data_IF_503349002315
#
_entry.id   IF_503349002315
#
_cell.length_a   1.000
_cell.length_b   1.000
_cell.length_c   1.000
_cell.angle_alpha   90.00
_cell.angle_beta   90.00
_cell.angle_gamma   90.00
#
_symmetry.space_group_name_H-M   'P 1'
#
loop_
_entity.id
_entity.type
_entity.pdbx_description
1 polymer ?
#
# COMPACT_ATOMS: atom_id res chain seq x y z
N UNK A 1 -17.34 21.17 -2.93
CA UNK A 1 -15.86 21.83 -2.51
C UNK A 1 -15.43 21.77 -0.60
N UNK A 2 -16.42 22.73 0.09
CA UNK A 2 -16.40 22.75 1.36
C UNK A 2 -16.68 20.97 1.81
N UNK A 3 -17.58 20.48 1.73
CA UNK A 3 -17.87 19.25 2.34
C UNK A 3 -16.43 18.04 2.16
N UNK A 4 -16.40 18.30 1.08
CA UNK A 4 -14.62 17.14 0.72
C UNK A 4 -14.14 17.74 1.47
N UNK A 5 -13.56 19.04 1.81
CA UNK A 5 -12.44 19.60 2.65
C UNK A 5 -12.61 19.16 4.00
N UNK A 6 -13.61 19.12 4.37
CA UNK A 6 -14.08 18.67 5.91
C UNK A 6 -13.69 17.51 6.18
N UNK A 7 -14.06 16.54 5.10
CA UNK A 7 -13.94 15.04 5.22
C UNK A 7 -12.02 15.04 5.50
N UNK A 8 -11.62 15.14 4.19
CA UNK A 8 -10.32 15.11 4.14
C UNK A 8 -9.74 15.83 5.40
N UNK A 9 -9.99 16.94 6.03
CA UNK A 9 -9.22 16.86 7.49
C UNK A 9 -9.86 16.74 8.51
N UNK A 10 -10.64 15.93 8.39
CA UNK A 10 -11.47 15.47 9.34
C UNK A 10 -10.33 14.06 9.74
N UNK A 11 -10.38 13.15 8.31
CA UNK A 11 -9.77 12.19 8.12
C UNK A 11 -8.16 12.16 8.69
N UNK A 12 -7.63 13.33 8.51
CA UNK A 12 -6.23 13.73 8.58
C UNK A 12 -6.10 13.95 10.61
N UNK A 13 -7.00 14.99 10.48
CA UNK A 13 -6.90 16.07 11.71
C UNK A 13 -7.24 15.51 13.07
N UNK A 14 -8.21 14.58 13.03
CA UNK A 14 -9.84 14.32 14.01
C UNK A 14 -10.61 15.54 14.48
N UNK A 15 -10.81 15.35 15.43
CA UNK A 15 -12.01 16.36 15.92
C UNK A 15 -11.14 17.86 15.91
N UNK A 16 -10.42 18.01 15.53
CA UNK A 16 -9.37 19.68 15.65
C UNK A 16 -9.31 20.24 13.73
N UNK A 17 -9.77 19.07 13.32
CA UNK A 17 -9.74 19.51 11.98
C UNK A 17 -10.36 21.12 11.61
N UNK A 18 -11.13 21.81 12.48
CA UNK A 18 -11.98 22.33 11.93
C UNK A 18 -11.34 23.90 12.61
N UNK A 19 -10.33 23.71 13.64
CA UNK A 19 -9.30 24.48 14.16
C UNK A 19 -8.11 24.96 13.30
N UNK A 20 -7.47 23.80 12.35
CA UNK A 20 -6.65 23.49 11.52
C UNK A 20 -7.36 24.09 10.17
N UNK A 21 -8.60 23.76 9.73
CA UNK A 21 -8.74 24.65 8.75
C UNK A 21 -8.87 26.35 8.56
N UNK A 22 -9.39 26.85 10.19
CA UNK A 22 -9.28 28.22 10.06
C UNK A 22 -8.05 29.04 10.21
N UNK A 23 -7.02 28.14 10.71
CA UNK A 23 -5.66 28.39 10.61
C UNK A 23 -4.86 28.45 9.14
N UNK A 24 -5.27 27.44 8.36
CA UNK A 24 -5.42 27.47 7.16
C UNK A 24 -5.79 28.69 6.44
N UNK A 25 -6.79 28.82 6.35
CA UNK A 25 -7.47 30.27 5.30
C UNK A 25 -8.58 28.98 4.30
N UNK A 26 -8.55 29.95 3.16
CA UNK A 26 -8.94 29.21 2.19
C UNK A 26 -8.24 28.73 1.14
N UNK A 27 -6.67 29.40 1.25
CA UNK A 27 -5.79 29.31 0.24
C UNK A 27 -4.80 27.63 0.86
N UNK A 28 -4.97 28.22 2.42
CA UNK A 28 -4.18 27.08 2.97
C UNK A 28 -4.86 25.38 2.76
N UNK A 29 -5.91 25.82 3.08
CA UNK A 29 -7.58 24.54 2.98
C UNK A 29 -7.02 24.09 1.20
N UNK A 30 -6.54 25.41 0.06
CA UNK A 30 -6.90 24.05 -1.54
C UNK A 30 -5.22 23.87 -1.43
N UNK A 31 -4.47 24.09 -1.12
CA UNK A 31 -3.01 23.96 -0.59
C UNK A 31 -2.63 22.20 -0.14
N UNK A 32 -3.75 22.49 0.69
CA UNK A 32 -3.59 21.15 1.65
C UNK A 32 -4.39 19.79 1.20
N UNK A 33 -5.73 20.07 0.82
CA UNK A 33 -6.68 19.41 -0.12
C UNK A 33 -6.28 19.15 -1.36
N UNK A 34 -5.90 19.92 -2.53
CA UNK A 34 -5.33 19.55 -3.54
C UNK A 34 -4.19 19.11 -3.73
N UNK A 35 -3.47 18.67 -2.61
CA UNK A 35 -2.18 17.94 -2.88
C UNK A 35 -2.39 16.92 -3.45
N UNK A 36 -1.81 16.42 -4.51
CA UNK A 36 -1.31 15.72 -5.52
C UNK A 36 -0.20 14.87 -5.03
N UNK A 37 -0.56 13.57 -5.63
CA UNK A 37 0.92 12.47 -5.23
C UNK A 37 2.26 13.50 -5.67
N UNK A 38 3.31 13.01 -4.50
CA UNK A 38 4.43 13.85 -4.90
C UNK A 38 5.30 12.75 -5.75
N UNK A 39 6.38 13.24 -6.39
CA UNK A 39 7.19 11.86 -6.77
C UNK A 39 8.25 11.53 -5.77
N UNK A 40 8.20 11.50 -5.04
CA UNK A 40 8.41 11.72 -3.80
C UNK A 40 7.98 11.32 -2.31
N UNK A 41 7.71 10.43 -1.40
CA UNK A 41 6.96 10.35 -0.53
C UNK A 41 7.70 10.14 1.18
N UNK A 42 7.37 11.49 1.52
CA UNK A 42 8.48 10.88 2.88
C UNK A 42 7.62 10.71 4.13
N UNK A 43 7.64 9.85 5.14
CA UNK A 43 7.48 10.03 6.55
C UNK A 43 8.07 10.16 7.78
N UNK A 44 8.05 11.07 8.62
CA UNK A 44 9.13 10.99 9.44
C UNK A 44 8.68 9.81 10.55
N UNK A 45 7.14 9.23 10.92
CA UNK A 45 7.21 8.31 11.59
C UNK A 45 5.95 7.69 10.75
N UNK A 46 6.00 6.02 10.82
CA UNK A 46 5.06 5.04 10.27
C UNK A 46 3.57 5.67 10.25
N UNK A 47 3.08 6.15 11.36
CA UNK A 47 1.86 6.78 11.50
C UNK A 47 1.33 5.56 12.35
N UNK A 48 -0.34 5.85 12.81
CA UNK A 48 -1.45 4.55 13.58
C UNK A 48 -1.99 4.25 12.44
N UNK A 49 -1.86 2.50 13.24
CA UNK A 49 -2.89 1.74 12.46
C UNK A 49 -1.47 0.40 12.22
N UNK A 50 -2.21 -0.55 11.49
CA UNK A 50 -1.88 -2.04 11.81
C UNK A 50 -0.84 -2.16 13.06
N UNK A 51 0.00 -3.72 12.42
CA UNK A 51 0.67 -3.90 13.51
C UNK A 51 2.32 -3.48 13.06
N UNK A 52 2.87 -2.67 13.68
CA UNK A 52 4.30 -2.10 13.47
C UNK A 52 5.24 -3.20 13.65
N UNK A 53 4.92 -4.36 14.41
CA UNK A 53 6.18 -5.52 15.09
C UNK A 53 5.65 -6.66 13.46
N UNK A 54 4.80 -6.62 12.87
CA UNK A 54 4.64 -7.45 11.56
C UNK A 54 5.38 -7.37 10.50
N UNK A 55 6.11 -8.25 10.27
CA UNK A 55 7.56 -8.03 9.36
C UNK A 55 7.00 -7.51 7.81
N UNK A 56 7.33 -6.42 7.06
CA UNK A 56 6.69 -6.57 5.76
C UNK A 56 5.47 -5.75 5.86
N UNK A 57 5.17 -5.12 6.94
CA UNK A 57 4.36 -3.97 7.04
C UNK A 57 4.37 -2.51 6.38
N UNK A 58 3.98 -2.13 5.56
CA UNK A 58 3.94 -0.60 5.61
C UNK A 58 3.58 0.43 6.64
N UNK A 59 4.12 1.61 6.12
CA UNK A 59 3.27 2.70 6.66
C UNK A 59 1.76 2.95 6.43
N UNK A 60 1.03 3.32 6.80
CA UNK A 60 -0.38 3.31 6.71
C UNK A 60 -0.58 4.57 5.90
N UNK A 61 0.38 5.60 5.89
CA UNK A 61 0.42 6.98 5.48
C UNK A 61 0.79 6.68 3.80
N UNK A 62 0.77 5.90 3.31
CA UNK A 62 1.29 5.17 1.96
C UNK A 62 -0.47 5.46 1.46
N UNK A 63 -0.70 4.18 2.22
CA UNK A 63 -2.27 3.74 1.84
C UNK A 63 -3.66 4.98 1.80
N UNK A 64 -3.13 6.13 2.90
CA UNK A 64 -4.04 7.08 2.90
C UNK A 64 -3.32 8.28 2.33
N UNK A 65 -2.44 8.08 1.85
CA UNK A 65 -2.01 9.41 0.44
C UNK A 65 -2.74 9.08 -0.84
N UNK A 66 -2.49 7.65 -0.95
CA UNK A 66 -3.16 6.96 -2.70
C UNK A 66 -4.80 6.96 -2.37
N UNK A 67 -5.23 6.68 -1.11
CA UNK A 67 -6.71 6.99 -0.82
C UNK A 67 -7.03 8.73 -1.48
N UNK A 68 -6.53 9.64 -0.76
CA UNK A 68 -6.70 10.98 -0.72
C UNK A 68 -6.53 11.51 -2.31
N UNK A 69 -5.73 11.32 -2.57
CA UNK A 69 -5.11 11.24 -4.58
C UNK A 69 -6.74 10.60 -5.01
N UNK A 70 -6.60 9.14 -4.58
CA UNK A 70 -7.81 8.48 -5.68
C UNK A 70 -9.22 9.33 -5.37
N UNK A 71 -9.80 10.03 -4.29
CA UNK A 71 -10.23 10.30 -3.62
C UNK A 71 -10.96 11.79 -4.00
N UNK A 72 -9.84 12.58 -4.33
CA UNK A 72 -9.90 13.87 -4.91
C UNK A 72 -10.18 13.73 -6.29
N UNK A 73 -9.79 12.87 -7.36
CA UNK A 73 -10.58 12.17 -8.53
C UNK A 73 -12.39 13.42 -8.68
N UNK A 74 -12.74 13.70 -9.66
CA UNK A 74 -13.55 14.22 -10.06
C UNK A 74 -14.62 13.26 -9.95
N UNK A 75 -14.44 11.95 -10.51
CA UNK A 75 -15.68 10.85 -10.14
C UNK A 75 -16.23 10.72 -8.58
N UNK A 76 -15.16 11.02 -7.54
CA UNK A 76 -15.78 11.03 -6.70
C UNK A 76 -16.00 12.31 -5.93
N UNK A 77 -15.99 13.36 -5.76
CA UNK A 77 -15.58 14.74 -5.49
C UNK A 77 -17.82 14.82 -5.29
N UNK A 78 -17.79 15.52 -4.08
CA UNK A 78 -18.81 15.53 -3.11
C UNK A 78 -20.06 14.37 -3.00
N UNK A 79 -19.41 13.32 -3.65
CA UNK A 79 -20.02 11.81 -3.34
C UNK A 79 -19.93 11.55 -2.09
N UNK A 80 -20.55 10.08 -1.76
CA UNK A 80 -20.29 9.41 -0.19
C UNK A 80 -19.01 8.48 -0.24
N UNK A 81 -18.13 9.05 0.59
CA UNK A 81 -16.82 7.82 0.35
C UNK A 81 -17.27 5.82 0.72
N UNK A 82 -18.38 6.20 1.27
CA UNK A 82 -18.41 4.85 1.14
C UNK A 82 -18.79 3.81 -0.09
N UNK A 83 -18.88 4.36 -0.94
CA UNK A 83 -19.10 3.97 -2.70
C UNK A 83 -18.10 3.67 -3.39
N UNK A 84 -16.71 4.24 -2.39
CA UNK A 84 -15.02 3.82 -3.28
C UNK A 84 -15.34 2.40 -2.11
N UNK A 85 -14.38 1.56 -3.25
CA UNK A 85 -14.02 0.47 -2.63
C UNK A 85 -12.21 0.20 -2.63
N UNK A 86 -11.70 0.25 -1.58
CA UNK A 86 -10.27 -0.02 -1.29
C UNK A 86 -10.56 -1.68 -1.56
N UNK A 87 -9.11 -2.03 -2.49
CA UNK A 87 -9.22 -4.03 -2.11
C UNK A 87 -7.70 -3.78 -1.64
N UNK A 88 -7.29 -4.83 -0.69
CA UNK A 88 -5.64 -4.92 -0.73
C UNK A 88 -5.85 -6.77 -0.58
N UNK A 89 -5.19 -7.47 -1.22
CA UNK A 89 -4.92 -8.54 -1.68
C UNK A 89 -4.06 -9.47 -0.95
N UNK A 90 -3.38 -8.37 0.20
CA UNK A 90 -2.21 -9.55 1.08
C UNK A 90 -2.07 -8.56 2.06
N UNK A 91 -3.29 -8.46 2.31
CA UNK A 91 -3.70 -7.24 3.48
C UNK A 91 -2.86 -7.32 4.91
N UNK A 92 -2.15 -8.64 5.44
CA UNK A 92 -1.36 -8.94 6.30
C UNK A 92 -1.85 -8.50 7.56
N UNK A 93 -0.60 -7.39 8.61
CA UNK A 93 -1.42 -6.38 9.38
C UNK A 93 -2.38 -5.44 9.08
N UNK A 94 -2.72 -5.39 8.28
CA UNK A 94 -4.31 -4.67 8.07
C UNK A 94 -3.91 -3.19 7.95
N UNK A 95 -2.92 -2.73 7.47
CA UNK A 95 -2.49 -1.13 7.34
C UNK A 95 -3.23 -0.86 6.30
N UNK A 96 -4.02 -1.40 5.68
CA UNK A 96 -4.71 -1.00 4.65
C UNK A 96 -6.47 -0.69 5.28
N UNK A 97 -6.52 -1.72 6.23
CA UNK A 97 -8.07 -1.22 7.28
C UNK A 97 -7.81 -0.04 7.57
N UNK A 98 -6.85 -0.09 8.45
CA UNK A 98 -6.37 1.75 9.03
C UNK A 98 -7.10 2.87 8.27
N UNK A 99 -6.02 2.92 7.28
CA UNK A 99 -6.19 3.85 5.91
C UNK A 99 -7.72 4.33 5.53
N UNK A 100 -8.50 2.71 5.34
CA UNK A 100 -9.91 2.67 4.91
C UNK A 100 -10.92 3.29 5.78
N UNK A 101 -10.54 2.58 7.01
CA UNK A 101 -11.50 3.30 8.18
C UNK A 101 -11.31 5.00 8.56
N UNK A 102 -10.08 5.79 8.04
CA UNK A 102 -9.97 7.18 8.84
C UNK A 102 -10.56 7.88 7.52
N UNK A 103 -10.97 6.83 5.85
CA UNK A 103 -11.13 8.08 5.01
C UNK A 103 -12.56 7.35 4.81
N UNK A 104 -13.55 6.73 5.42
CA UNK A 104 -14.52 5.81 5.56
C UNK A 104 -14.75 5.49 3.85
N UNK A 105 -14.00 4.45 3.55
CA UNK A 105 -14.28 3.86 2.56
C UNK A 105 -14.27 2.24 3.15
N UNK A 106 -15.08 1.86 2.15
CA UNK A 106 -15.37 0.31 1.87
C UNK A 106 -14.39 -0.40 2.21
N UNK A 107 -13.65 -1.57 2.59
CA UNK A 107 -12.12 -2.02 2.49
C UNK A 107 -12.61 -3.42 2.16
N UNK A 108 -12.30 -4.16 1.08
CA UNK A 108 -12.06 -5.74 0.91
C UNK A 108 -10.51 -6.61 1.29
N UNK A 109 -10.65 -7.04 2.13
CA UNK A 109 -9.08 -7.63 2.16
C UNK A 109 -8.86 -8.96 2.70
N UNK A 110 -7.86 -9.63 1.76
CA UNK A 110 -7.79 -10.73 1.75
C UNK A 110 -6.27 -11.48 2.05
N UNK A 111 -5.75 -12.47 2.45
CA UNK A 111 -4.68 -12.45 2.65
C UNK A 111 -4.86 -14.29 2.73
N UNK A 112 -3.63 -15.07 2.53
CA UNK A 112 -3.39 -16.32 1.85
C UNK A 112 -3.37 -17.04 3.21
N UNK A 113 -2.41 -15.95 4.77
CA UNK A 113 -2.48 -16.65 5.73
C UNK A 113 -4.64 -17.19 5.99
N UNK A 114 -4.28 -17.94 6.71
CA UNK A 114 -5.85 -18.75 7.71
C UNK A 114 -6.40 -17.76 8.37
N UNK A 115 -5.57 -17.05 9.59
CA UNK A 115 -6.46 -16.14 10.38
C UNK A 115 -5.38 -14.79 9.92
N UNK A 116 -6.10 -14.14 9.06
CA UNK A 116 -5.30 -12.47 9.40
C UNK A 116 -6.19 -12.04 10.12
N UNK A 117 -5.56 -10.52 10.19
CA UNK A 117 -6.12 -9.68 11.72
C UNK A 117 -7.12 -9.22 11.27
N UNK A 118 -7.87 -9.19 9.61
CA UNK A 118 -8.98 -8.55 9.34
C UNK A 118 -8.66 -9.24 8.12
N UNK A 119 -10.23 -9.51 7.47
CA UNK A 119 -11.03 -9.59 6.53
C UNK A 119 -10.55 -11.13 6.21
N UNK A 120 -10.68 -11.30 5.25
CA UNK A 120 -10.97 -13.01 4.15
C UNK A 120 -9.62 -13.70 4.39
N UNK A 121 -9.33 -14.62 5.42
CA UNK A 121 -7.78 -15.93 5.39
C UNK A 121 -8.47 -16.85 4.57
N UNK A 122 -7.03 -17.69 4.11
CA UNK A 122 -7.41 -18.79 2.91
C UNK A 122 -7.82 -18.39 1.73
N UNK A 123 -7.75 -17.17 1.02
CA UNK A 123 -7.81 -16.44 -0.31
C UNK A 123 -6.40 -16.47 -0.95
N UNK A 124 -6.34 -17.15 -1.85
CA UNK A 124 -5.28 -17.30 -2.50
C UNK A 124 -5.03 -16.36 -3.93
N UNK A 125 -4.06 -15.78 -3.71
CA UNK A 125 -4.10 -14.38 -5.02
C UNK A 125 -3.59 -15.46 -6.14
N UNK A 126 -2.75 -16.58 -6.35
CA UNK A 126 -2.78 -17.42 -7.67
C UNK A 126 -4.21 -17.88 -8.04
N UNK A 127 -4.90 -18.38 -7.15
CA UNK A 127 -6.20 -19.10 -7.96
C UNK A 127 -7.30 -18.82 -7.82
N UNK A 128 -7.57 -17.68 -6.30
CA UNK A 128 -9.25 -17.19 -6.19
C UNK A 128 -9.11 -16.17 -6.98
N UNK A 129 -10.58 -15.89 -7.19
CA UNK A 129 -11.54 -15.25 -8.14
C UNK A 129 -11.36 -13.90 -7.22
N UNK A 130 -11.47 -12.48 -7.59
CA UNK A 130 -11.72 -10.94 -6.77
C UNK A 130 -13.59 -11.46 -6.89
N UNK A 131 -13.87 -11.10 -6.06
CA UNK A 131 -15.27 -11.13 -5.86
C UNK A 131 -16.22 -9.77 -6.64
N UNK A 132 -15.68 -8.62 -5.96
CA UNK A 132 -16.14 -7.48 -6.20
C UNK A 132 -15.15 -6.80 -6.96
N UNK A 133 -15.31 -5.67 -8.02
CA UNK A 133 -14.81 -4.67 -8.86
C UNK A 133 -14.21 -3.39 -7.62
N UNK A 134 -12.84 -2.87 -7.60
CA UNK A 134 -12.25 -2.02 -6.63
C UNK A 134 -11.73 -0.32 -7.74
N UNK A 135 -12.10 0.62 -6.70
CA UNK A 135 -11.83 1.59 -7.17
C UNK A 135 -10.22 1.80 -6.61
N UNK A 136 -9.79 1.47 -5.92
CA UNK A 136 -8.16 1.45 -5.34
C UNK A 136 -7.81 -0.17 -5.19
N UNK A 137 -7.04 -0.65 -5.85
CA UNK A 137 -5.99 -1.80 -5.37
C UNK A 137 -4.77 -1.31 -5.16
N UNK A 138 -4.89 -1.79 -3.86
CA UNK A 138 -3.24 -1.75 -2.88
C UNK A 138 -2.69 -2.73 -2.94
N UNK A 139 -1.45 -3.25 -3.35
CA UNK A 139 -0.62 -4.62 -3.96
C UNK A 139 0.54 -4.41 -3.25
N UNK A 140 1.01 -4.91 -2.37
CA UNK A 140 1.98 -5.00 -1.41
C UNK A 140 2.56 -6.91 -1.17
N UNK A 141 2.75 -7.27 -1.95
CA UNK A 141 3.26 -8.11 -2.39
C UNK A 141 4.42 -8.73 -1.18
N UNK A 142 5.37 -9.74 -0.93
CA UNK A 142 6.27 -10.23 -0.36
C UNK A 142 7.48 -9.68 -1.31
N UNK A 143 8.58 -9.50 -1.24
CA UNK A 143 9.99 -8.98 -1.96
C UNK A 143 10.47 -10.18 -2.10
N UNK A 144 9.95 -11.44 -3.01
CA UNK A 144 10.98 -12.84 -2.90
C UNK A 144 10.84 -13.38 -1.93
N UNK A 145 11.80 -13.94 -1.71
CA UNK A 145 12.34 -14.73 -0.16
C UNK A 145 12.94 -13.98 0.66
N UNK A 146 12.99 -12.52 0.87
CA UNK A 146 13.60 -11.95 1.39
C UNK A 146 12.65 -11.93 2.97
N UNK A 147 11.53 -12.31 3.00
CA UNK A 147 10.65 -12.54 4.08
C UNK A 147 10.06 -14.09 3.89
N UNK A 148 10.10 -15.04 4.37
CA UNK A 148 8.95 -16.42 4.32
C UNK A 148 7.82 -16.03 5.44
N UNK A 149 6.94 -16.14 4.90
CA UNK A 149 5.67 -16.05 5.55
C UNK A 149 5.06 -17.94 6.44
N UNK A 150 4.09 -17.83 5.18
CA UNK A 150 4.14 -19.35 5.42
C UNK A 150 5.03 -20.36 5.98
N UNK A 151 4.65 -21.11 6.79
CA UNK A 151 5.53 -21.47 7.82
C UNK A 151 6.79 -21.12 8.90
N UNK A 152 6.78 -20.03 8.61
CA UNK A 152 7.92 -18.89 9.86
C UNK A 152 6.97 -17.86 10.27
N UNK A 153 6.10 -16.96 9.83
CA UNK A 153 5.21 -15.55 10.16
C UNK A 153 3.68 -16.57 10.84
N UNK A 154 3.16 -17.40 9.76
CA UNK A 154 1.73 -17.58 10.16
C UNK A 154 2.11 -19.73 9.62
N UNK A 155 0.79 -20.49 10.39
CA UNK A 155 0.53 -22.00 9.27
C UNK A 155 2.34 -22.69 9.28
N UNK A 156 1.96 -23.66 8.22
CA UNK A 156 2.89 -24.61 7.74
C UNK A 156 3.56 -24.13 6.55
N UNK A 157 4.41 -24.64 5.55
CA UNK A 157 4.54 -23.86 4.57
C UNK A 157 3.56 -24.29 3.44
N UNK A 158 3.31 -23.01 2.65
CA UNK A 158 2.17 -23.14 1.43
C UNK A 158 2.96 -23.04 0.46
N UNK A 159 2.58 -23.80 -0.76
CA UNK A 159 3.08 -24.21 -2.05
C UNK A 159 2.73 -22.59 -3.09
N UNK A 160 1.69 -21.96 -2.76
CA UNK A 160 1.15 -20.76 -3.49
C UNK A 160 1.46 -19.78 -2.62
N UNK A 161 2.38 -19.22 -1.73
CA UNK A 161 2.86 -18.42 -1.37
C UNK A 161 3.81 -17.54 -2.11
N UNK A 162 3.94 -16.74 -2.49
CA UNK A 162 5.44 -15.60 -2.96
C UNK A 162 6.28 -15.51 -2.26
N UNK A 163 6.66 -15.72 -1.24
CA UNK A 163 7.81 -15.82 -0.09
C UNK A 163 8.32 -17.09 -0.55
N UNK A 164 7.91 -18.01 -0.92
CA UNK A 164 8.33 -19.29 -0.85
C UNK A 164 8.65 -20.13 -2.62
N UNK A 165 8.81 -18.70 -3.52
CA UNK A 165 9.29 -19.61 -4.67
C UNK A 165 10.30 -19.89 -4.96
N UNK A 166 10.45 -21.06 -6.24
CA UNK A 166 11.78 -21.73 -6.34
C UNK A 166 12.75 -20.79 -6.40
N UNK A 167 12.22 -19.78 -7.62
CA UNK A 167 13.51 -18.99 -8.01
C UNK A 167 13.15 -17.43 -8.09
N UNK A 168 13.73 -16.62 -7.98
CA UNK A 168 13.06 -15.42 -8.64
C UNK A 168 12.52 -15.20 -9.97
N UNK A 169 12.68 -15.99 -10.88
CA UNK A 169 11.83 -16.08 -12.25
C UNK A 169 10.76 -16.43 -11.96
N UNK A 170 10.77 -17.40 -11.47
CA UNK A 170 9.14 -18.07 -10.98
C UNK A 170 8.24 -17.50 -10.25
N UNK A 171 9.08 -16.03 -9.25
CA UNK A 171 8.01 -15.34 -8.15
C UNK A 171 8.06 -14.16 -9.50
N UNK A 172 8.72 -13.27 -10.45
CA UNK A 172 7.89 -12.44 -11.41
C UNK A 172 6.82 -13.14 -11.97
N UNK A 173 6.89 -14.47 -12.72
CA UNK A 173 6.04 -14.76 -13.38
C UNK A 173 4.78 -15.35 -12.37
N UNK A 174 4.69 -15.81 -11.31
CA UNK A 174 3.56 -15.69 -10.35
C UNK A 174 2.88 -14.28 -10.41
N UNK A 175 4.29 -13.14 -9.73
CA UNK A 175 3.73 -11.59 -9.37
C UNK A 175 3.11 -11.34 -10.37
N UNK A 176 3.54 -11.47 -11.98
CA UNK A 176 2.90 -11.03 -13.58
C UNK A 176 1.53 -11.37 -13.42
N UNK A 177 1.14 -12.84 -13.28
CA UNK A 177 0.05 -13.43 -12.77
C UNK A 177 -0.90 -12.56 -11.93
N UNK A 178 -1.00 -12.27 -10.61
CA UNK A 178 -1.39 -11.29 -10.04
C UNK A 178 -1.96 -10.10 -10.13
N UNK A 179 -0.96 -9.29 -10.53
CA UNK A 179 -0.97 -8.24 -11.41
C UNK A 179 -1.79 -7.89 -12.00
N UNK A 180 -2.01 -9.01 -13.47
CA UNK A 180 -2.91 -9.29 -14.16
C UNK A 180 -4.69 -9.00 -13.92
N UNK A 181 -4.54 -10.07 -12.76
CA UNK A 181 -5.65 -10.37 -12.32
C UNK A 181 -6.59 -9.28 -11.53
N UNK A 182 -5.94 -8.63 -10.39
CA UNK A 182 -6.20 -7.29 -9.82
C UNK A 182 -6.69 -6.55 -11.15
N UNK A 183 -5.44 -5.70 -11.85
CA UNK A 183 -5.48 -4.93 -13.08
C UNK A 183 -7.35 -4.96 -13.93
N UNK A 184 -7.81 -6.50 -14.09
CA UNK A 184 -8.56 -6.68 -14.36
C UNK A 184 -10.26 -6.78 -13.17
N UNK A 185 -9.87 -6.60 -12.20
CA UNK A 185 -10.45 -6.53 -11.18
C UNK A 185 -11.15 -4.76 -11.09
N UNK A 186 -10.33 -4.02 -11.58
CA UNK A 186 -10.81 -2.69 -11.52
C UNK A 186 -11.84 -2.09 -12.34
N UNK A 187 -12.24 -1.48 -11.69
CA UNK A 187 -13.66 -0.34 -12.04
C UNK A 187 -13.05 0.73 -13.11
N UNK A 188 -13.68 0.87 -14.32
CA UNK A 188 -13.36 1.55 -15.08
C UNK A 188 -12.82 3.01 -14.47
N UNK A 189 -11.65 3.35 -14.60
CA UNK A 189 -10.82 4.15 -14.17
C UNK A 189 -10.58 4.30 -12.91
N UNK A 190 -10.30 2.95 -12.55
CA UNK A 190 -9.87 2.75 -10.53
C UNK A 190 -8.30 2.66 -10.73
N UNK A 191 -7.32 2.38 -9.90
CA UNK A 191 -6.00 2.49 -9.63
C UNK A 191 -5.68 1.29 -9.26
N UNK A 192 -4.23 0.31 -9.85
CA UNK A 192 -4.03 -0.67 -8.97
C UNK A 192 -2.45 0.37 -8.41
N UNK A 193 -2.08 0.28 -7.56
CA UNK A 193 -0.93 0.91 -6.89
C UNK A 193 -0.21 -0.76 -6.29
N UNK A 194 1.04 -0.44 -6.73
CA UNK A 194 2.01 -1.73 -6.44
C UNK A 194 3.31 -0.92 -5.48
N UNK A 195 3.40 -1.99 -3.83
CA UNK A 195 4.33 -1.37 -3.30
C UNK A 195 5.62 -2.53 -3.46
N UNK A 196 6.36 -1.98 -4.04
CA UNK A 196 7.51 -2.82 -4.31
C UNK A 196 8.96 -2.15 -3.91
N UNK A 197 9.94 -3.47 -3.24
CA UNK A 197 11.06 -2.96 -2.92
C UNK A 197 12.42 -3.43 -3.85
N UNK A 198 13.46 -2.61 -4.01
CA UNK A 198 14.72 -3.57 -4.33
C UNK A 198 15.64 -4.33 -3.47
N UNK A 199 16.02 -5.47 -3.92
CA UNK A 199 16.69 -5.91 -3.01
C UNK A 199 18.22 -6.78 -2.87
N UNK A 200 18.87 -7.25 -1.98
CA UNK A 200 19.79 -8.04 -2.13
C UNK A 200 19.98 -9.66 -1.81
N UNK A 201 20.14 -10.46 -2.43
CA UNK A 201 20.07 -11.83 -1.94
C UNK A 201 21.64 -12.27 -2.32
N UNK A 202 21.67 -13.18 -1.43
CA UNK A 202 23.21 -13.62 -1.55
C UNK A 202 24.19 -12.81 -2.37
N UNK A 203 24.36 -11.66 -2.20
CA UNK A 203 25.20 -10.73 -2.52
C UNK A 203 24.55 -10.39 -4.24
N UNK A 204 23.93 -11.18 -4.72
CA UNK A 204 23.00 -10.48 -6.08
C UNK A 204 22.49 -9.35 -5.73
N UNK A 205 22.09 -7.90 -6.84
CA UNK A 205 21.01 -7.06 -6.71
C UNK A 205 19.85 -7.08 -7.59
N UNK A 206 18.56 -7.02 -7.26
CA UNK A 206 17.55 -7.75 -7.52
C UNK A 206 16.61 -6.37 -7.73
N UNK A 207 16.31 -5.36 -8.72
CA UNK A 207 15.81 -4.37 -9.01
C UNK A 207 14.21 -4.69 -9.32
N UNK A 208 13.57 -4.90 -8.03
CA UNK A 208 12.01 -5.52 -8.54
C UNK A 208 11.47 -4.62 -9.65
N UNK A 209 11.48 -2.97 -9.20
CA UNK A 209 10.96 -2.03 -9.73
C UNK A 209 11.49 -1.76 -11.30
N UNK A 210 12.73 -2.27 -11.82
CA UNK A 210 12.54 -2.43 -13.34
C UNK A 210 11.92 -3.64 -13.39
N UNK A 211 11.80 -4.26 -13.10
CA UNK A 211 11.43 -5.89 -13.36
C UNK A 211 10.13 -5.49 -13.91
N UNK A 212 9.03 -5.08 -12.74
CA UNK A 212 7.97 -4.72 -12.60
C UNK A 212 7.38 -3.65 -13.71
N UNK A 213 8.03 -2.54 -14.34
CA UNK A 213 7.93 -1.99 -14.94
C UNK A 213 8.07 -2.31 -16.79
N UNK A 214 8.35 -3.79 -17.05
CA UNK A 214 8.37 -4.09 -17.71
C UNK A 214 7.25 -5.18 -17.99
N UNK A 215 6.42 -5.17 -17.28
CA UNK A 215 5.01 -5.97 -16.76
C UNK A 215 3.89 -5.45 -17.62
N UNK A 216 3.87 -4.19 -18.22
CA UNK A 216 3.20 -3.52 -18.27
C UNK A 216 3.02 -1.64 -18.23
N UNK A 217 2.25 -1.05 -18.66
CA UNK A 217 2.18 0.65 -18.82
C UNK A 217 1.82 1.19 -17.39
N UNK A 218 2.47 2.10 -17.33
CA UNK A 218 2.67 2.44 -15.67
C UNK A 218 1.79 4.17 -15.93
N UNK A 219 1.09 4.41 -15.00
CA UNK A 219 0.68 5.77 -14.82
C UNK A 219 1.62 6.71 -14.23
N UNK A 220 2.42 6.27 -13.17
CA UNK A 220 2.92 6.81 -12.49
C UNK A 220 4.45 5.91 -11.65
N UNK A 221 5.33 6.59 -11.36
CA UNK A 221 5.69 5.80 -10.21
C UNK A 221 6.27 7.02 -8.99
N UNK A 222 6.39 6.09 -7.90
CA UNK A 222 6.85 7.30 -6.98
C UNK A 222 7.63 6.61 -6.11
N UNK A 223 8.57 7.20 -5.67
CA UNK A 223 9.78 6.71 -4.91
C UNK A 223 9.57 7.05 -2.78
N UNK A 224 9.15 5.88 -2.48
CA UNK A 224 8.50 5.97 -0.97
C UNK A 224 10.19 5.80 -0.29
N UNK A 225 10.60 6.99 0.58
CA UNK A 225 11.40 6.99 1.57
C UNK A 225 11.07 6.53 2.71
N UNK A 226 12.15 5.36 3.58
CA UNK A 226 11.85 4.96 4.80
C UNK A 226 12.04 5.77 5.72
N UNK A 227 11.06 5.84 6.58
CA UNK A 227 11.04 6.78 7.69
C UNK A 227 11.87 6.62 8.67
N UNK A 228 11.99 5.58 9.19
CA UNK A 228 13.24 5.34 9.90
C UNK A 228 14.86 5.86 9.52
N UNK A 229 14.80 5.86 8.44
CA UNK A 229 16.32 6.57 7.88
C UNK A 229 16.55 7.86 8.20
N UNK A 230 15.49 8.78 8.72
CA UNK A 230 15.64 10.28 8.48
C UNK A 230 15.53 10.52 10.34
N UNK A 231 15.35 9.85 11.39
CA UNK A 231 15.59 9.55 12.70
C UNK A 231 16.34 8.54 13.65
N UNK A 232 16.92 7.65 12.57
CA UNK A 232 17.33 7.01 13.07
C UNK A 232 19.09 7.37 13.82
N UNK A 233 19.47 7.49 15.09
CA UNK A 233 20.47 7.49 15.43
C UNK A 233 21.74 6.47 15.49
N UNK A 234 20.80 5.12 14.66
CA UNK A 234 21.93 4.01 14.46
C UNK A 234 23.29 4.03 13.91
N UNK A 235 24.62 3.73 15.14
CA UNK A 235 25.90 3.74 14.29
C UNK A 235 25.66 2.78 13.29
N UNK A 236 25.74 2.61 12.22
CA UNK A 236 26.05 1.41 11.46
C UNK A 236 27.51 0.80 11.80
N UNK A 237 27.89 -0.16 12.18
CA UNK A 237 29.09 -0.68 12.47
C UNK A 237 30.01 -1.19 11.14
N UNK A 238 29.41 -0.98 10.10
CA UNK A 238 29.98 -1.60 8.92
C UNK A 238 29.19 -0.35 7.67
N UNK A 239 29.99 -0.01 6.90
CA UNK A 239 29.24 1.06 5.46
C UNK A 239 28.09 0.07 5.34
N UNK A 240 27.03 0.95 5.16
CA UNK A 240 25.89 -0.03 4.93
C UNK A 240 25.10 0.86 3.52
N UNK A 241 25.28 0.17 2.78
CA UNK A 241 24.00 0.26 1.63
C UNK A 241 22.95 0.34 1.53
N UNK A 242 21.91 1.17 1.54
CA UNK A 242 20.30 1.06 1.69
C UNK A 242 19.96 -0.36 0.97
N UNK A 243 19.87 -1.28 1.59
CA UNK A 243 19.41 -2.36 0.68
C UNK A 243 17.55 -2.01 -0.67
N UNK A 244 17.11 -1.47 0.25
CA UNK A 244 15.61 -1.46 0.02
C UNK A 244 15.00 0.29 -0.52
N UNK A 245 15.18 0.78 -1.50
CA UNK A 245 14.26 1.47 -2.01
C UNK A 245 12.73 1.29 -1.83
N UNK A 246 12.35 1.66 -1.47
CA UNK A 246 10.47 1.43 -1.95
C UNK A 246 9.95 1.95 -3.09
N UNK A 247 9.13 1.94 -3.76
CA UNK A 247 8.41 2.20 -4.64
C UNK A 247 7.03 1.98 -4.37
N UNK A 248 6.03 3.09 -4.74
CA UNK A 248 4.80 2.93 -4.78
C UNK A 248 4.03 3.44 -5.92
#
# INVERSE_FOLDING_TARGET
MLHRAAQLLEAEFGPQWRTVADMLGTEGLRKRVGKELTSFMAYPERGAGGNSQWRGNCSPEVVAALLRYCLDDKRYYGKDTSTFTLLDPMSGSGTSKAAADRYQVRSLLYDLNPAPAYGKGNWNALKDEVEDSADLIFFHPPYHNMIQYSGNIWGTPHPDDLSRCENYSDFLEKLNHCIRKFFLALRKGGRLAILVGDMRLHGKFYSMQNDLMRMGDFESFLVKGQFNCVSDNRTYKKPFIPIVTEYA
#
